data_IF_305888591832
#
_entry.id   IF_305888591832
#
_cell.length_a   1.000
_cell.length_b   1.000
_cell.length_c   1.000
_cell.angle_alpha   90.00
_cell.angle_beta   90.00
_cell.angle_gamma   90.00
#
_symmetry.space_group_name_H-M   'P 1'
#
loop_
_entity.id
_entity.type
_entity.pdbx_description
1 polymer ?
#
# COMPACT_ATOMS: atom_id res chain seq x y z
N UNK A 1 -25.09 -9.96 6.74
CA UNK A 1 -24.72 -8.43 6.28
C UNK A 1 -25.94 -8.23 7.15
N UNK A 2 -26.07 -6.85 8.17
CA UNK A 2 -27.57 -6.19 8.72
C UNK A 2 -27.88 -5.13 7.57
N UNK A 3 -29.49 -5.91 7.59
CA UNK A 3 -30.38 -4.99 6.40
C UNK A 3 -30.38 -3.44 6.87
N UNK A 4 -30.73 -2.40 6.61
CA UNK A 4 -30.53 -0.86 7.13
C UNK A 4 -31.16 -0.04 6.14
N UNK A 5 -32.40 0.99 6.13
CA UNK A 5 -33.04 2.19 5.49
C UNK A 5 -31.97 2.73 5.04
N UNK A 6 -32.41 3.52 4.34
CA UNK A 6 -31.42 4.55 3.41
C UNK A 6 -31.15 5.58 4.30
N UNK A 7 -31.83 5.99 5.71
CA UNK A 7 -31.15 7.27 6.33
C UNK A 7 -30.08 6.38 7.68
N UNK A 8 -30.23 5.24 7.45
CA UNK A 8 -29.21 4.76 8.34
C UNK A 8 -27.92 4.51 7.70
N UNK A 9 -28.11 3.76 6.41
CA UNK A 9 -27.16 3.79 5.58
C UNK A 9 -26.17 5.41 5.29
N UNK A 10 -26.71 6.33 4.88
CA UNK A 10 -26.18 7.65 5.19
C UNK A 10 -25.61 8.02 6.47
N UNK A 11 -26.54 7.96 7.63
CA UNK A 11 -25.24 7.88 8.95
C UNK A 11 -24.13 7.47 9.04
N UNK A 12 -24.11 5.45 8.43
CA UNK A 12 -23.15 5.24 8.43
C UNK A 12 -21.78 5.38 7.36
N UNK A 13 -22.39 5.71 6.12
CA UNK A 13 -21.56 6.46 5.41
C UNK A 13 -20.97 7.53 6.03
N UNK A 14 -21.85 8.98 6.40
CA UNK A 14 -21.18 10.44 6.96
C UNK A 14 -19.71 9.89 8.25
N UNK A 15 -20.59 8.67 9.03
CA UNK A 15 -19.31 7.80 9.73
C UNK A 15 -17.75 7.93 9.69
N UNK A 16 -18.27 6.57 8.80
CA UNK A 16 -17.19 6.23 7.65
C UNK A 16 -16.23 7.31 7.30
N UNK A 17 -16.93 8.11 6.84
CA UNK A 17 -15.84 9.12 6.18
C UNK A 17 -15.74 10.27 7.14
N UNK A 18 -16.27 10.30 8.57
CA UNK A 18 -15.66 11.08 9.75
C UNK A 18 -14.32 10.65 10.11
N UNK A 19 -14.32 8.80 10.09
CA UNK A 19 -13.41 8.32 10.24
C UNK A 19 -12.36 8.17 9.48
N UNK A 20 -12.22 8.07 7.99
CA UNK A 20 -11.39 8.04 6.87
C UNK A 20 -10.64 9.64 7.14
N UNK A 21 -11.42 10.64 7.14
CA UNK A 21 -11.00 11.98 7.70
C UNK A 21 -10.02 12.26 8.61
N UNK A 22 -10.58 11.73 10.20
CA UNK A 22 -9.63 11.74 10.77
C UNK A 22 -8.02 10.65 10.80
N UNK A 23 -7.61 9.78 9.87
CA UNK A 23 -7.10 8.96 9.60
C UNK A 23 -5.95 9.83 8.35
N UNK A 24 -6.44 10.41 7.19
CA UNK A 24 -5.86 11.40 6.44
C UNK A 24 -5.64 12.70 6.64
N UNK A 25 -6.07 12.58 7.94
CA UNK A 25 -5.61 14.39 7.98
C UNK A 25 -4.43 13.84 9.21
N UNK A 26 -4.27 13.13 10.11
CA UNK A 26 -3.61 12.54 11.07
C UNK A 26 -2.40 11.71 10.60
N UNK A 27 -2.73 11.10 9.75
CA UNK A 27 -1.26 9.79 8.93
C UNK A 27 -0.57 11.21 8.05
N UNK A 28 -1.45 12.18 7.34
CA UNK A 28 -0.87 13.00 6.48
C UNK A 28 0.24 13.22 6.68
N UNK A 29 -0.12 14.05 7.93
CA UNK A 29 0.64 15.32 8.40
C UNK A 29 2.35 14.20 9.62
N UNK A 30 1.20 13.55 10.09
CA UNK A 30 2.99 12.69 11.14
C UNK A 30 4.00 12.52 9.75
N UNK A 31 3.30 11.60 8.84
CA UNK A 31 4.22 11.28 7.23
C UNK A 31 4.85 12.60 6.80
N UNK A 32 4.47 13.60 6.73
CA UNK A 32 5.32 15.32 6.22
C UNK A 32 6.36 15.77 7.47
N UNK A 33 5.74 15.35 8.34
CA UNK A 33 6.45 15.95 9.53
C UNK A 33 7.38 15.44 9.93
N UNK A 34 7.59 13.54 9.42
CA UNK A 34 8.62 12.70 9.16
C UNK A 34 9.71 13.11 7.94
N UNK A 35 8.83 13.21 7.16
CA UNK A 35 9.51 13.44 5.68
C UNK A 35 10.59 14.60 5.92
N UNK A 36 10.23 15.43 6.43
CA UNK A 36 11.10 16.81 6.77
C UNK A 36 12.11 16.58 7.68
N UNK A 37 12.00 15.52 8.29
CA UNK A 37 12.69 15.56 9.48
C UNK A 37 13.99 14.72 9.13
N UNK A 38 14.00 14.11 8.34
CA UNK A 38 14.78 12.84 7.78
C UNK A 38 15.30 13.30 6.28
N UNK A 39 14.69 13.51 5.35
CA UNK A 39 14.52 13.44 3.81
C UNK A 39 14.84 15.22 3.23
N UNK A 40 14.59 16.23 4.31
CA UNK A 40 14.68 17.53 3.88
C UNK A 40 15.95 17.75 3.07
N UNK A 41 16.89 17.08 3.16
CA UNK A 41 18.36 17.00 2.34
C UNK A 41 18.51 16.32 1.16
N UNK A 42 17.63 15.74 0.84
CA UNK A 42 17.00 14.77 -0.79
C UNK A 42 16.25 15.98 -1.21
N UNK A 43 16.31 16.45 -2.68
CA UNK A 43 16.18 17.33 -3.32
C UNK A 43 14.46 16.84 -3.47
N UNK A 44 13.93 15.55 -3.17
CA UNK A 44 12.57 15.07 -3.71
C UNK A 44 11.17 15.40 -2.55
N UNK A 45 10.58 15.96 -3.06
CA UNK A 45 9.21 16.26 -2.75
C UNK A 45 8.18 15.52 -2.56
N UNK A 46 7.74 14.73 -1.45
CA UNK A 46 6.46 14.05 -1.70
C UNK A 46 5.21 14.26 -2.04
N UNK A 47 4.53 13.02 -2.83
CA UNK A 47 3.09 13.08 -2.96
C UNK A 47 2.50 13.52 -1.47
N UNK A 48 1.41 14.31 -1.32
CA UNK A 48 1.03 14.66 -0.20
C UNK A 48 -0.23 14.25 -0.14
N UNK A 49 -0.65 13.86 1.16
CA UNK A 49 -2.76 13.30 1.38
C UNK A 49 -3.32 14.49 1.86
N UNK A 50 -4.18 14.49 0.69
CA UNK A 50 -4.67 16.04 0.96
C UNK A 50 -5.58 15.61 1.99
N UNK A 51 -6.20 17.30 2.65
CA UNK A 51 -7.12 16.27 3.92
C UNK A 51 -8.75 16.72 3.34
N UNK A 52 -9.13 15.63 4.52
CA UNK A 52 -10.66 16.08 4.20
C UNK A 52 -10.96 16.54 5.48
N UNK A 53 -12.29 17.32 5.40
CA UNK A 53 -12.93 17.82 5.86
C UNK A 53 -15.03 18.03 5.90
N UNK A 54 -15.41 17.58 7.17
CA UNK A 54 -16.51 16.83 7.04
C UNK A 54 -17.18 18.08 7.74
N UNK A 55 -18.53 18.12 7.20
CA UNK A 55 -19.81 18.69 8.13
C UNK A 55 -21.02 17.58 7.96
N UNK A 56 -21.05 16.58 9.08
CA UNK A 56 -21.90 15.87 8.86
C UNK A 56 -23.30 16.13 9.15
N UNK A 57 -23.70 17.26 9.35
CA UNK A 57 -25.40 17.46 9.53
C UNK A 57 -24.82 17.92 8.01
N UNK A 58 -24.68 18.87 6.92
CA UNK A 58 -24.57 19.21 5.81
C UNK A 58 -24.66 17.99 4.26
N UNK A 59 -23.69 17.03 5.48
CA UNK A 59 -23.37 15.62 4.08
C UNK A 59 -25.15 15.03 4.38
N UNK A 60 -25.26 14.69 5.28
CA UNK A 60 -27.03 14.14 5.49
C UNK A 60 -28.14 14.94 4.52
N UNK A 61 -28.26 16.39 4.61
CA UNK A 61 -29.33 17.13 3.83
C UNK A 61 -28.77 17.63 2.78
N UNK A 62 -27.42 17.90 2.05
CA UNK A 62 -27.51 18.17 1.14
C UNK A 62 -26.39 17.02 0.35
N UNK A 63 -27.27 16.58 -1.06
CA UNK A 63 -26.82 15.59 -1.84
C UNK A 63 -25.46 16.61 -2.81
N UNK A 64 -25.38 17.56 -3.04
CA UNK A 64 -23.97 18.37 -4.22
C UNK A 64 -23.22 18.12 -3.48
N UNK A 65 -23.10 18.60 -1.75
CA UNK A 65 -22.16 18.47 -0.92
C UNK A 65 -21.53 17.00 -0.40
N UNK A 66 -22.50 15.90 -0.07
CA UNK A 66 -21.91 14.74 -0.45
C UNK A 66 -21.45 13.99 -1.40
N UNK A 67 -21.68 14.66 -2.57
CA UNK A 67 -20.81 14.05 -4.42
C UNK A 67 -19.84 14.93 -4.10
N UNK A 68 -19.28 16.07 -3.30
CA UNK A 68 -18.36 16.82 -3.64
C UNK A 68 -17.70 16.10 -2.52
N UNK A 69 -17.81 15.65 -1.03
CA UNK A 69 -17.02 14.76 -0.37
C UNK A 69 -16.48 13.72 -0.71
N UNK A 70 -17.49 12.73 -1.40
CA UNK A 70 -16.99 11.32 -1.86
C UNK A 70 -16.05 11.55 -2.87
N UNK A 71 -16.10 12.80 -3.79
CA UNK A 71 -15.02 12.94 -4.92
C UNK A 71 -13.98 13.18 -4.10
N UNK A 72 -13.78 14.00 -2.59
CA UNK A 72 -12.73 14.42 -2.10
C UNK A 72 -12.19 13.13 -1.64
N UNK A 73 -12.87 12.14 -0.66
CA UNK A 73 -11.98 11.04 -0.58
C UNK A 73 -11.52 10.11 -1.64
N UNK A 74 -12.03 9.65 -2.68
CA UNK A 74 -12.18 9.26 -3.75
C UNK A 74 -10.25 9.80 -4.15
N UNK A 75 -10.30 10.76 -4.30
CA UNK A 75 -9.36 11.69 -4.67
C UNK A 75 -7.70 11.46 -3.49
N UNK A 76 -8.25 11.26 -2.15
CA UNK A 76 -7.41 10.98 -0.87
C UNK A 76 -7.03 9.71 -1.02
N UNK A 77 -7.79 8.17 -1.29
CA UNK A 77 -7.03 7.56 -1.67
C UNK A 77 -6.52 7.16 -2.59
N UNK A 78 -6.38 8.02 -4.01
CA UNK A 78 -5.68 8.33 -5.24
C UNK A 78 -3.87 8.85 -4.11
N UNK A 79 -4.27 9.50 -3.63
CA UNK A 79 -2.85 10.29 -2.81
C UNK A 79 -2.30 9.62 -2.06
N UNK A 80 -2.88 8.51 -0.97
CA UNK A 80 -2.28 8.04 -0.10
C UNK A 80 -1.41 6.67 -1.02
N UNK A 81 -2.16 6.01 -1.89
CA UNK A 81 -1.43 5.34 -3.01
C UNK A 81 0.47 5.92 -3.35
N UNK A 82 -0.11 7.28 -3.94
CA UNK A 82 1.34 8.02 -4.78
C UNK A 82 2.25 8.05 -3.45
N UNK A 83 1.59 8.72 -2.26
CA UNK A 83 2.43 8.76 -0.93
C UNK A 83 3.62 7.92 -0.95
N UNK A 84 2.87 6.49 -0.69
CA UNK A 84 3.45 5.13 -0.80
C UNK A 84 4.62 5.15 -1.65
N UNK A 85 4.05 5.50 -3.19
CA UNK A 85 5.17 5.45 -4.22
C UNK A 85 6.51 6.35 -4.01
N UNK A 86 6.10 7.36 -3.48
CA UNK A 86 7.22 8.58 -3.67
C UNK A 86 8.15 8.69 -2.38
N UNK A 87 7.53 7.87 -0.96
CA UNK A 87 8.50 7.19 -0.28
C UNK A 87 9.36 5.99 -0.81
N UNK A 88 9.04 4.85 -1.92
CA UNK A 88 9.81 4.17 -2.52
C UNK A 88 10.85 4.47 -3.01
N UNK A 89 10.07 5.19 -4.25
CA UNK A 89 11.37 6.04 -4.97
C UNK A 89 12.48 6.78 -4.62
N UNK A 90 11.85 7.52 -3.44
CA UNK A 90 12.84 8.42 -3.18
C UNK A 90 13.98 7.39 -2.15
N UNK A 91 13.69 6.48 -1.51
CA UNK A 91 14.45 5.74 -0.83
C UNK A 91 15.46 4.73 -1.82
N UNK A 92 14.93 4.58 -3.04
CA UNK A 92 15.81 3.71 -3.82
C UNK A 92 16.62 4.03 -5.04
N UNK A 93 16.10 5.44 -5.21
CA UNK A 93 16.42 6.48 -6.46
C UNK A 93 17.64 7.44 -5.64
N UNK A 94 17.14 7.90 -4.54
CA UNK A 94 18.27 8.68 -4.25
C UNK A 94 19.06 8.37 -2.53
N UNK A 95 17.77 7.68 -1.12
CA UNK A 95 18.60 7.86 -0.07
C UNK A 95 19.55 6.54 0.28
N UNK A 96 19.22 5.72 -0.82
CA UNK A 96 19.91 4.26 -0.09
C UNK A 96 21.34 4.69 -0.97
N UNK A 97 21.93 5.59 -1.55
CA UNK A 97 23.21 5.49 -2.35
C UNK A 97 23.75 7.27 -1.75
N UNK A 98 23.03 7.91 -1.36
CA UNK A 98 23.40 9.14 -0.20
C UNK A 98 23.91 9.12 0.49
N UNK A 99 25.04 10.34 0.70
CA UNK A 99 25.96 10.10 2.06
C UNK A 99 25.56 9.53 3.55
N UNK A 100 24.28 10.68 3.74
CA UNK A 100 23.58 10.51 4.95
C UNK A 100 22.99 9.04 5.17
N UNK A 101 22.41 8.03 4.13
CA UNK A 101 22.52 6.79 4.69
C UNK A 101 23.86 6.39 5.22
N UNK A 102 24.73 6.36 4.41
CA UNK A 102 26.67 5.58 4.71
C UNK A 102 26.65 6.17 5.93
N UNK A 103 26.75 7.61 6.02
CA UNK A 103 26.70 7.87 7.54
C UNK A 103 26.17 7.15 8.65
N UNK A 104 24.76 6.94 8.42
CA UNK A 104 24.00 6.72 9.33
C UNK A 104 24.10 4.65 9.43
N UNK A 105 24.77 4.43 8.88
CA UNK A 105 24.68 2.77 8.69
C UNK A 105 25.92 1.57 7.98
N UNK A 106 26.47 0.89 8.43
CA UNK A 106 27.85 -0.08 8.48
C UNK A 106 27.27 -0.32 7.09
N UNK A 107 28.23 -0.68 6.30
CA UNK A 107 28.33 -1.38 5.10
C UNK A 107 27.51 -2.93 4.66
N UNK A 108 27.21 -3.47 5.94
CA UNK A 108 26.50 -4.52 5.88
C UNK A 108 24.90 -4.10 6.20
N UNK A 109 24.76 -3.56 7.70
CA UNK A 109 23.47 -3.04 7.23
C UNK A 109 22.75 -2.06 6.26
N UNK A 110 23.38 -1.42 5.29
CA UNK A 110 23.25 -0.65 4.08
C UNK A 110 22.60 -1.98 3.10
N UNK A 111 23.10 -2.86 2.91
CA UNK A 111 22.96 -3.60 2.25
C UNK A 111 21.54 -4.17 2.78
N UNK A 112 21.29 -4.90 3.96
CA UNK A 112 20.27 -5.76 4.71
C UNK A 112 19.32 -5.23 4.30
N UNK A 113 18.99 -3.65 4.64
CA UNK A 113 18.09 -2.61 4.73
C UNK A 113 17.29 -2.34 3.39
N UNK A 114 18.38 -2.22 2.09
CA UNK A 114 17.92 -2.54 1.17
C UNK A 114 16.71 -3.72 0.85
N UNK A 115 17.05 -4.64 1.39
CA UNK A 115 15.97 -5.76 1.16
C UNK A 115 15.06 -5.53 2.44
N UNK A 116 15.01 -5.31 3.43
CA UNK A 116 14.37 -5.06 5.07
C UNK A 116 13.31 -4.37 4.63
N UNK A 117 13.63 -2.91 3.78
CA UNK A 117 12.51 -2.22 3.74
C UNK A 117 11.67 -2.98 2.18
N UNK A 118 11.90 -3.46 1.11
CA UNK A 118 11.03 -4.26 0.75
C UNK A 118 10.07 -5.29 0.68
N UNK A 119 11.13 -5.96 1.98
CA UNK A 119 10.20 -6.86 2.92
C UNK A 119 8.90 -6.05 3.69
N UNK A 120 9.39 -5.34 4.31
CA UNK A 120 8.15 -4.17 4.73
C UNK A 120 7.17 -3.56 4.70
N UNK A 121 7.54 -3.03 3.16
CA UNK A 121 6.34 -2.09 2.69
C UNK A 121 5.85 -3.51 1.23
N UNK A 122 6.52 -3.96 0.23
CA UNK A 122 6.04 -4.41 -0.76
C UNK A 122 5.41 -6.12 -0.02
N UNK A 123 6.15 -7.09 0.86
CA UNK A 123 5.61 -7.81 1.26
C UNK A 123 4.39 -8.09 2.17
N UNK A 124 4.53 -7.10 3.03
CA UNK A 124 3.14 -6.82 3.66
C UNK A 124 2.18 -6.50 3.01
N UNK A 125 2.29 -4.79 2.15
CA UNK A 125 1.05 -4.44 0.75
C UNK A 125 1.09 -5.25 -0.85
N UNK A 126 0.83 -6.87 -0.77
CA UNK A 126 0.87 -7.37 -2.04
C UNK A 126 -0.09 -6.58 -2.85
N UNK A 127 -1.20 -5.79 -2.26
CA UNK A 127 -2.48 -5.65 -3.35
C UNK A 127 -1.36 -4.23 -3.92
N UNK A 128 -0.80 -3.82 -2.93
CA UNK A 128 -0.23 -2.12 -3.42
C UNK A 128 0.90 -2.66 -4.67
N UNK A 129 1.88 -3.80 -3.85
CA UNK A 129 3.08 -4.10 -4.99
C UNK A 129 2.64 -4.77 -6.37
N UNK A 130 1.27 -5.67 -6.60
CA UNK A 130 0.73 -6.01 -7.73
C UNK A 130 0.08 -4.66 -8.52
N UNK A 131 0.24 -3.48 -7.86
CA UNK A 131 -0.19 -2.23 -8.94
C UNK A 131 0.52 -1.29 -9.47
N UNK A 132 1.51 -1.45 -8.35
CA UNK A 132 3.00 -0.45 -8.43
C UNK A 132 4.48 -1.09 -8.10
N UNK A 133 5.11 -1.81 -9.00
CA UNK A 133 6.40 -2.81 -8.91
C UNK A 133 6.93 -2.18 -9.01
N UNK A 134 7.51 -0.97 -10.04
CA UNK A 134 8.16 -0.54 -10.94
C UNK A 134 9.41 0.56 -10.02
N UNK A 135 8.76 1.38 -9.11
CA UNK A 135 9.34 1.88 -7.90
C UNK A 135 10.50 1.87 -6.81
N UNK A 136 10.93 0.09 -7.31
CA UNK A 136 11.48 -1.13 -6.33
C UNK A 136 12.49 -1.44 -7.45
N UNK A 137 13.60 -1.77 -7.53
CA UNK A 137 14.71 -2.80 -8.36
C UNK A 137 13.94 -4.11 -8.34
N UNK A 138 13.45 -4.90 -8.98
CA UNK A 138 12.81 -6.58 -9.05
C UNK A 138 13.68 -7.54 -8.34
N UNK A 139 15.47 -7.03 -8.20
CA UNK A 139 15.54 -8.49 -7.44
C UNK A 139 15.04 -7.94 -5.70
N UNK A 140 14.66 -6.79 -5.22
CA UNK A 140 14.29 -6.44 -3.86
C UNK A 140 12.59 -6.94 -4.02
N UNK A 141 11.88 -6.89 -5.11
CA UNK A 141 10.61 -7.71 -5.05
C UNK A 141 10.77 -8.73 -5.45
N UNK A 142 11.48 -9.44 -6.12
CA UNK A 142 11.26 -10.84 -5.26
C UNK A 142 12.05 -11.75 -4.55
N UNK A 143 12.58 -10.91 -3.51
CA UNK A 143 12.94 -10.72 -1.93
C UNK A 143 11.34 -10.81 -1.07
N UNK A 144 11.02 -9.26 -1.21
CA UNK A 144 9.55 -9.04 -0.35
C UNK A 144 8.55 -10.01 -0.55
N UNK A 145 8.36 -10.76 -1.99
CA UNK A 145 7.45 -11.71 -2.47
C UNK A 145 7.35 -13.21 -1.75
N UNK A 146 9.34 -13.48 -1.31
CA UNK A 146 9.60 -14.77 -1.81
C UNK A 146 9.66 -14.88 -0.51
N UNK A 147 10.20 -14.11 0.17
CA UNK A 147 10.84 -14.11 1.63
C UNK A 147 9.83 -14.58 2.98
N UNK A 148 8.53 -13.78 2.68
CA UNK A 148 7.18 -14.20 3.33
C UNK A 148 6.60 -15.71 3.49
N UNK A 149 6.71 -16.15 2.57
CA UNK A 149 5.73 -17.12 2.27
C UNK A 149 6.65 -18.93 2.74
N UNK A 150 7.80 -18.42 2.60
CA UNK A 150 8.62 -20.03 3.11
C UNK A 150 10.09 -19.47 3.58
N UNK A 151 10.68 -18.16 4.25
CA UNK A 151 12.05 -17.77 3.90
C UNK A 151 12.85 -18.21 3.12
N UNK A 152 12.14 -18.58 1.69
CA UNK A 152 13.06 -19.12 0.59
C UNK A 152 13.72 -20.39 1.17
N UNK A 153 13.35 -21.55 1.97
CA UNK A 153 13.71 -22.33 2.64
C UNK A 153 13.57 -23.76 0.74
N UNK A 154 14.64 -23.54 0.51
CA UNK A 154 14.09 -24.60 -0.99
C UNK A 154 13.67 -24.24 -2.10
N UNK A 155 13.35 -22.82 -2.23
CA UNK A 155 12.20 -22.50 -3.41
C UNK A 155 12.94 -22.73 -4.80
N UNK A 156 11.97 -22.93 -5.47
CA UNK A 156 12.81 -23.58 -7.27
C UNK A 156 12.08 -22.34 -7.94
N UNK A 157 13.23 -22.06 -8.90
CA UNK A 157 13.13 -20.83 -9.81
C UNK A 157 11.54 -20.81 -10.99
N UNK A 158 11.38 -21.67 -11.07
CA UNK A 158 10.12 -22.04 -11.61
C UNK A 158 8.81 -21.61 -10.52
N UNK A 159 8.94 -21.73 -9.08
CA UNK A 159 7.75 -21.68 -8.15
C UNK A 159 8.20 -19.98 -7.87
N UNK A 160 9.27 -19.63 -7.83
CA UNK A 160 9.86 -18.30 -7.93
C UNK A 160 9.02 -17.02 -9.53
N UNK A 161 9.22 -18.12 -10.29
CA UNK A 161 8.78 -16.78 -11.44
C UNK A 161 7.55 -17.06 -11.27
N UNK A 162 6.72 -17.84 -11.10
CA UNK A 162 4.93 -18.45 -10.66
C UNK A 162 4.49 -16.92 -9.91
N UNK A 163 5.04 -17.18 -8.33
CA UNK A 163 5.29 -15.97 -8.12
C UNK A 163 5.31 -14.71 -8.50
N UNK A 164 5.94 -14.25 -8.89
CA UNK A 164 6.37 -13.03 -10.11
C UNK A 164 5.20 -12.88 -10.95
N UNK A 165 4.74 -13.49 -11.76
CA UNK A 165 3.79 -13.59 -12.69
C UNK A 165 3.08 -13.12 -12.15
N UNK A 166 2.21 -12.69 -10.72
CA UNK A 166 1.44 -12.04 -10.28
C UNK A 166 1.06 -10.55 -10.15
N UNK A 167 2.93 -9.99 -10.29
CA UNK A 167 3.25 -8.60 -10.52
C UNK A 167 3.03 -7.78 -11.96
N UNK A 168 2.75 -8.92 -12.41
CA UNK A 168 2.81 -8.51 -14.22
C UNK A 168 3.97 -7.55 -14.59
N UNK A 169 5.42 -8.15 -14.34
CA UNK A 169 6.66 -7.76 -14.87
C UNK A 169 6.97 -7.97 -16.02
N UNK A 170 6.73 -7.16 -16.68
CA UNK A 170 6.90 -7.08 -18.12
C UNK A 170 8.66 -8.03 -18.52
N UNK A 171 8.64 -9.18 -19.20
CA UNK A 171 9.52 -9.57 -19.39
C UNK A 171 10.18 -10.25 -18.67
N UNK A 172 10.04 -10.84 -17.68
CA UNK A 172 10.55 -11.76 -16.30
C UNK A 172 10.18 -13.02 -17.10
N UNK A 173 11.57 -13.76 -17.86
CA UNK A 173 11.42 -14.84 -17.79
C UNK A 173 12.78 -16.20 -17.00
N UNK A 174 12.82 -17.32 -16.98
CA UNK A 174 13.36 -18.00 -16.28
C UNK A 174 15.17 -17.65 -15.75
N UNK A 175 15.69 -17.29 -16.90
CA UNK A 175 17.04 -17.04 -17.90
C UNK A 175 17.20 -15.97 -16.78
N UNK A 176 16.25 -14.77 -16.68
CA UNK A 176 16.17 -13.51 -15.81
C UNK A 176 15.92 -13.72 -14.80
N UNK A 177 15.03 -14.86 -14.05
CA UNK A 177 15.14 -14.77 -12.52
C UNK A 177 16.34 -15.18 -12.05
N UNK A 178 17.21 -16.49 -12.76
CA UNK A 178 18.54 -16.91 -12.53
C UNK A 178 19.69 -15.98 -12.50
N UNK A 179 19.41 -15.39 -13.19
CA UNK A 179 20.76 -14.33 -13.23
C UNK A 179 20.44 -13.00 -12.03
N UNK A 180 19.15 -12.72 -11.75
CA UNK A 180 18.95 -11.73 -10.53
C UNK A 180 19.20 -12.58 -9.31
N UNK A 181 18.89 -13.77 -9.10
CA UNK A 181 19.13 -14.43 -7.76
C UNK A 181 20.98 -14.99 -8.26
N UNK A 182 21.46 -15.15 -8.98
CA UNK A 182 23.18 -14.80 -8.46
C UNK A 182 23.69 -13.70 -8.27
N UNK A 183 23.18 -12.51 -8.48
CA UNK A 183 22.76 -10.80 -7.99
C UNK A 183 22.68 -10.82 -6.84
N UNK A 184 21.54 -12.06 -6.37
CA UNK A 184 21.36 -11.88 -5.13
C UNK A 184 22.23 -12.62 -3.71
N UNK A 185 23.01 -13.81 -4.33
CA UNK A 185 23.74 -14.54 -3.99
C UNK A 185 24.62 -14.20 -3.79
N UNK A 186 25.08 -12.96 -4.69
CA UNK A 186 26.60 -12.46 -5.06
C UNK A 186 26.79 -11.40 -3.70
N UNK A 187 26.26 -11.08 -3.45
CA UNK A 187 25.20 -10.32 -1.99
C UNK A 187 25.21 -10.78 -0.92
N UNK A 188 25.34 -12.25 -1.08
CA UNK A 188 25.92 -12.99 0.10
C UNK A 188 24.10 -13.38 1.33
N UNK A 189 22.42 -12.90 0.46
CA UNK A 189 21.84 -13.09 1.07
C UNK A 189 21.39 -14.51 1.18
N UNK A 190 21.71 -15.38 -0.26
CA UNK A 190 20.78 -16.43 -0.73
C UNK A 190 22.04 -17.27 -0.77
N UNK A 191 21.71 -18.58 -0.72
CA UNK A 191 22.79 -19.62 -1.29
C UNK A 191 21.95 -20.06 -2.60
N UNK A 192 22.51 -20.64 -3.51
CA UNK A 192 22.16 -21.54 -4.80
C UNK A 192 22.61 -22.73 -4.68
N UNK A 193 21.95 -24.13 -4.88
CA UNK A 193 21.85 -25.01 -5.24
C UNK A 193 21.56 -25.34 -6.44
N UNK A 194 21.61 -26.60 -7.20
CA UNK A 194 21.42 -26.59 -8.05
C UNK A 194 21.70 -28.44 -8.42
N UNK A 195 20.18 -29.03 -8.41
CA UNK A 195 20.13 -30.56 -9.10
C UNK A 195 19.30 -30.65 -10.12
N UNK A 196 20.01 -31.35 -10.96
CA UNK A 196 19.76 -31.82 -12.40
C UNK A 196 19.64 -30.22 -13.48
N UNK A 197 17.96 -30.23 -13.52
CA UNK A 197 17.64 -28.71 -14.33
C UNK A 197 17.20 -27.76 -13.44
N UNK A 198 16.91 -28.02 -12.21
CA UNK A 198 16.45 -26.87 -11.20
C UNK A 198 17.48 -26.61 -10.46
N UNK A 199 17.40 -25.15 -9.99
CA UNK A 199 17.87 -24.05 -9.04
C UNK A 199 16.82 -24.32 -7.88
N UNK A 200 17.83 -24.04 -6.95
CA UNK A 200 16.97 -24.42 -5.32
C UNK A 200 17.82 -23.18 -4.52
N UNK A 201 16.73 -21.84 -3.80
CA UNK A 201 17.52 -20.86 -3.14
C UNK A 201 17.00 -21.21 -1.66
N UNK A 202 18.24 -21.18 -0.90
CA UNK A 202 17.80 -20.76 0.34
C UNK A 202 18.46 -19.59 0.82
N UNK A 203 17.95 -19.27 1.90
CA UNK A 203 18.30 -17.92 2.29
C UNK A 203 19.70 -18.05 3.49
N UNK A 204 20.74 -17.21 3.18
CA UNK A 204 21.99 -17.51 3.89
C UNK A 204 21.99 -17.14 5.54
N UNK A 205 21.45 -15.89 5.41
CA UNK A 205 21.41 -15.16 6.76
C UNK A 205 19.53 -14.82 6.65
N UNK A 206 18.86 -14.47 8.09
CA UNK A 206 18.28 -13.75 8.09
C UNK A 206 18.56 -11.96 8.08
N UNK A 207 17.09 -11.46 7.37
CA UNK A 207 17.40 -10.18 6.98
C UNK A 207 17.45 -9.66 8.74
N UNK A 208 18.18 -9.66 9.32
CA UNK A 208 18.45 -8.49 10.31
C UNK A 208 19.31 -7.37 10.59
N UNK A 209 19.17 -6.67 11.23
CA UNK A 209 20.20 -5.68 11.25
C UNK A 209 21.22 -5.73 12.46
N UNK A 210 22.61 -5.16 12.34
CA UNK A 210 23.20 -4.80 13.89
C UNK A 210 22.27 -4.26 14.78
N UNK A 211 22.90 -4.39 16.01
CA UNK A 211 22.37 -3.78 16.95
C UNK A 211 22.57 -2.18 17.01
N UNK A 212 23.59 -1.92 16.92
CA UNK A 212 23.31 -0.32 16.55
C UNK A 212 22.75 0.01 15.08
N UNK A 213 22.72 -0.72 14.36
CA UNK A 213 21.41 -0.60 12.62
C UNK A 213 20.48 -0.59 13.26
N UNK A 214 20.00 -1.10 13.96
CA UNK A 214 18.52 -1.29 14.68
C UNK A 214 18.42 -0.17 15.35
N UNK A 215 19.07 0.31 16.48
CA UNK A 215 18.93 1.67 16.77
C UNK A 215 18.99 2.79 16.12
N UNK A 216 20.03 2.98 14.65
CA UNK A 216 19.86 3.56 13.79
C UNK A 216 18.11 4.01 13.18
N UNK A 217 18.07 2.41 12.25
CA UNK A 217 16.63 2.20 11.68
C UNK A 217 15.48 3.12 12.39
N UNK A 218 15.20 1.99 13.97
CA UNK A 218 14.57 3.08 14.78
C UNK A 218 14.06 4.00 14.74
N UNK A 219 15.33 4.50 15.07
CA UNK A 219 15.15 6.37 15.30
C UNK A 219 14.76 7.27 14.25
N UNK A 220 15.32 6.54 13.01
CA UNK A 220 15.15 7.51 11.83
C UNK A 220 14.17 7.38 10.89
N UNK A 221 14.69 5.62 10.04
CA UNK A 221 13.20 5.37 8.95
C UNK A 221 12.25 4.78 9.43
N UNK A 222 12.29 3.87 10.13
CA UNK A 222 11.05 3.03 11.07
C UNK A 222 9.96 3.65 10.39
N UNK A 223 9.41 5.00 11.22
CA UNK A 223 8.39 5.92 11.25
C UNK A 223 8.00 5.86 9.76
N UNK A 224 8.67 6.32 8.63
CA UNK A 224 8.57 6.57 7.57
C UNK A 224 8.40 4.85 6.64
N UNK A 225 8.99 3.76 7.39
CA UNK A 225 8.76 2.13 6.50
C UNK A 225 7.48 1.63 7.59
N UNK A 226 7.20 1.86 8.14
CA UNK A 226 5.99 1.55 9.26
C UNK A 226 4.78 2.07 8.33
N UNK A 227 4.68 3.35 8.13
CA UNK A 227 3.66 4.29 7.84
C UNK A 227 2.43 3.71 6.63
N UNK A 228 3.32 3.19 5.40
CA UNK A 228 2.55 3.05 4.33
C UNK A 228 1.59 1.20 5.17
N UNK A 229 2.08 0.68 5.90
CA UNK A 229 1.32 -0.63 6.48
C UNK A 229 0.05 0.06 7.25
N UNK A 230 0.66 0.99 8.45
CA UNK A 230 -0.40 1.41 9.44
C UNK A 230 -1.58 2.47 7.90
N UNK A 231 -1.33 3.11 7.65
CA UNK A 231 -2.52 3.90 6.27
C UNK A 231 -3.05 3.09 5.68
N UNK A 232 -2.22 2.11 4.95
CA UNK A 232 -3.27 1.29 4.29
C UNK A 232 -4.20 0.12 4.74
N UNK A 233 -3.71 0.05 5.77
CA UNK A 233 -4.56 -1.23 6.76
C UNK A 233 -6.01 -0.37 7.62
N UNK A 234 -5.98 0.75 7.76
CA UNK A 234 -7.00 1.90 7.95
C UNK A 234 -7.71 2.48 7.06
N UNK A 235 -6.89 3.25 6.09
CA UNK A 235 -7.47 3.62 5.16
C UNK A 235 -8.37 3.10 4.46
N UNK A 236 -7.69 2.01 3.76
CA UNK A 236 -8.70 1.32 2.84
C UNK A 236 -9.41 0.25 3.15
N UNK A 237 -10.02 0.41 4.63
CA UNK A 237 -10.60 -0.54 5.43
C UNK A 237 -11.93 0.07 5.86
N UNK A 238 -12.86 -0.08 4.88
CA UNK A 238 -14.49 0.62 4.94
C UNK A 238 -15.35 -0.65 4.73
N UNK A 239 -14.92 -1.57 5.67
CA UNK A 239 -15.93 -3.02 5.68
C UNK A 239 -17.38 -2.55 6.84
N UNK A 240 -17.64 -1.67 7.19
CA UNK A 240 -18.66 -1.06 8.24
C UNK A 240 -19.25 -0.53 7.11
N UNK A 241 -19.53 -0.23 5.78
CA UNK A 241 -20.10 -0.11 4.72
C UNK A 241 -21.13 -1.32 4.22
N UNK A 242 -20.36 -2.72 4.66
CA UNK A 242 -21.12 -3.91 3.85
C UNK A 242 -22.53 -4.42 4.70
N UNK A 243 -23.47 -3.44 3.98
CA UNK A 243 -24.65 -3.83 4.57
C UNK A 243 -25.74 -3.99 3.05
N UNK A 244 -27.05 -4.42 3.84
CA UNK A 244 -28.04 -4.13 2.72
C UNK A 244 -28.95 -3.46 2.75
N UNK A 245 -29.28 -2.71 1.95
CA UNK A 245 -30.47 -1.50 1.89
C UNK A 245 -31.75 -2.08 1.73
N UNK A 246 -32.90 -1.67 2.32
CA UNK A 246 -33.76 -2.60 2.49
C UNK A 246 -34.56 -2.17 0.97
N UNK A 247 -36.29 -2.56 0.47
CA UNK A 247 -36.86 -2.66 -0.23
C UNK A 247 -37.01 -0.77 -1.08
N UNK A 248 -37.45 0.15 -0.02
CA UNK A 248 -38.05 0.90 -0.42
C UNK A 248 -36.60 1.86 -0.78
N UNK A 249 -35.28 1.64 -0.79
CA UNK A 249 -34.25 2.28 -1.22
C UNK A 249 -33.84 2.80 -2.63
N UNK A 250 -33.89 4.22 -3.43
CA UNK A 250 -33.66 4.27 -5.23
C UNK A 250 -32.67 2.83 -5.15
N UNK A 251 -32.89 2.61 -6.38
CA UNK A 251 -31.24 1.73 -7.55
C UNK A 251 -31.16 1.29 -6.16
N UNK A 252 -31.57 0.01 -5.57
CA UNK A 252 -31.13 -0.50 -4.97
C UNK A 252 -30.43 -1.84 -4.82
N UNK A 253 -30.74 -2.33 -6.35
CA UNK A 253 -29.91 -3.59 -6.33
C UNK A 253 -28.38 -2.83 -6.83
N UNK A 254 -28.19 -2.33 -7.35
CA UNK A 254 -27.05 -1.19 -7.79
C UNK A 254 -26.21 -1.07 -6.62
N UNK A 255 -26.54 -0.27 -5.29
CA UNK A 255 -26.57 0.00 -4.41
C UNK A 255 -25.74 -1.23 -3.46
N UNK A 256 -26.32 -1.87 -2.92
CA UNK A 256 -25.82 -3.20 -2.67
C UNK A 256 -24.77 -4.40 -3.44
N UNK A 257 -25.19 -4.45 -4.63
CA UNK A 257 -23.58 -4.72 -5.74
C UNK A 257 -22.58 -3.90 -5.09
N UNK A 258 -22.66 -2.61 -5.21
CA UNK A 258 -21.39 -2.35 -4.71
C UNK A 258 -20.78 -1.74 -3.19
N UNK A 259 -22.06 -2.26 -2.47
CA UNK A 259 -21.70 -2.10 -1.24
C UNK A 259 -20.97 -3.71 -0.34
N UNK A 260 -21.17 -4.76 -1.58
CA UNK A 260 -20.86 -6.11 -0.88
C UNK A 260 -19.84 -6.34 -1.10
N UNK A 261 -18.81 -4.84 -2.09
CA UNK A 261 -17.19 -4.77 -2.17
C UNK A 261 -16.72 -4.60 -1.19
N UNK A 262 -17.10 -3.91 -0.17
CA UNK A 262 -16.61 -3.03 1.22
C UNK A 262 -15.97 -3.99 1.78
N UNK A 263 -16.77 -5.34 1.73
CA UNK A 263 -16.49 -7.14 2.46
C UNK A 263 -14.79 -7.04 2.26
N UNK A 264 -14.24 -6.98 1.14
CA UNK A 264 -12.50 -7.10 0.92
C UNK A 264 -12.41 -5.51 1.21
N UNK A 265 -11.06 -5.66 1.83
CA UNK A 265 -10.22 -5.01 1.88
C UNK A 265 -8.73 -3.92 1.40
N UNK A 266 -9.00 -3.23 0.68
CA UNK A 266 -7.64 -2.74 0.30
C UNK A 266 -7.98 -1.47 -0.62
N UNK A 267 -7.22 -1.03 -1.43
CA UNK A 267 -7.29 -0.18 -2.32
C UNK A 267 -8.16 0.23 -3.52
N UNK A 268 -8.51 -1.10 -4.11
CA UNK A 268 -8.72 -1.71 -5.42
C UNK A 268 -10.57 -1.92 -4.55
N UNK A 269 -10.98 -2.17 -3.95
CA UNK A 269 -12.34 -2.16 -3.19
C UNK A 269 -12.61 -1.19 -2.31
N UNK A 270 -12.01 -0.05 -1.86
CA UNK A 270 -12.19 0.96 -1.48
C UNK A 270 -12.88 2.02 -2.71
N UNK A 271 -11.88 1.94 -3.67
CA UNK A 271 -11.99 2.99 -4.84
C UNK A 271 -13.10 2.50 -5.50
N UNK A 272 -13.36 1.51 -5.68
CA UNK A 272 -14.44 1.29 -6.64
C UNK A 272 -15.59 1.72 -5.83
N UNK A 273 -15.83 1.14 -4.69
CA UNK A 273 -16.83 2.03 -3.78
C UNK A 273 -17.37 3.26 -4.05
N UNK A 274 -15.92 4.00 -3.20
CA UNK A 274 -16.72 4.83 -3.67
C UNK A 274 -16.87 5.95 -5.08
N UNK A 275 -16.06 5.49 -6.25
CA UNK A 275 -16.42 5.54 -6.95
C UNK A 275 -17.94 5.75 -7.55
N UNK A 276 -18.55 4.30 -7.25
CA UNK A 276 -19.67 4.12 -7.77
C UNK A 276 -20.94 4.49 -6.64
N UNK A 277 -20.32 4.98 -5.17
CA UNK A 277 -21.31 6.13 -4.59
C UNK A 277 -21.24 7.11 -4.90
N UNK A 278 -20.13 7.95 -6.01
CA UNK A 278 -20.31 9.28 -6.80
C UNK A 278 -21.14 9.40 -7.51
N UNK A 279 -21.07 8.34 -8.66
CA UNK A 279 -22.24 7.66 -9.74
C UNK A 279 -23.85 7.98 -9.21
N UNK A 280 -23.79 6.70 -7.94
CA UNK A 280 -25.04 6.34 -7.33
C UNK A 280 -25.83 7.98 -6.83
N UNK A 281 -25.25 8.68 -6.37
CA UNK A 281 -25.82 9.81 -5.92
C UNK A 281 -25.68 11.35 -6.97
N UNK A 282 -24.72 11.12 -8.24
CA UNK A 282 -24.97 11.62 -9.08
C UNK A 282 -26.31 11.92 -10.21
N UNK A 283 -26.52 9.84 -10.08
CA UNK A 283 -27.91 9.79 -10.64
C UNK A 283 -29.21 9.79 -9.70
N UNK A 284 -29.33 9.81 -8.42
CA UNK A 284 -30.55 10.48 -7.58
C UNK A 284 -30.71 12.11 -7.92
N UNK A 285 -29.36 12.84 -8.05
CA UNK A 285 -29.84 14.82 -8.02
C UNK A 285 -29.99 14.80 -9.14
N UNK A 286 -29.87 14.03 -10.26
CA UNK A 286 -30.65 14.52 -11.88
C UNK A 286 -31.82 14.21 -11.37
N UNK A 287 -32.45 12.89 -11.41
CA UNK A 287 -34.02 12.46 -11.19
C UNK A 287 -34.40 13.37 -9.99
N UNK A 288 -33.94 14.54 -9.47
CA UNK A 288 -34.43 15.41 -8.32
C UNK A 288 -34.56 16.78 -8.87
N UNK A 289 -34.18 16.55 -10.12
CA UNK A 289 -34.07 17.89 -11.39
C UNK A 289 -35.20 17.98 -12.16
#
# INVERSE_FOLDING_TARGET
MTEVSEKEFIDKLSDVIGKLASIANTQGSRFMNKWKEYFTSLTQSPHSVRKIRIDKEKFKQDIKYRIELLNNVEACLVDGFYTIKSLLETLYNSYFDSELFKKDFSKKDQLILKYLVAREILGNLVQYNMMDHDSVPTKYNIMARNYLLIKMNGQKDKDILENMKKLKIKNLSLPRIRTIMKEIENEGIISISKKDDTFFYNLKKELKLSPKGKESYNKTLRPLIDWPTQFWRSFYNIRELNVTLDEKTPHRDFLNSILSRSATQGFSAADYVFKNLIKYYEELQEATK
#
